data_IF_442634642852
#
_entry.id   IF_442634642852
#
_cell.length_a   1.000
_cell.length_b   1.000
_cell.length_c   1.000
_cell.angle_alpha   90.00
_cell.angle_beta   90.00
_cell.angle_gamma   90.00
#
_symmetry.space_group_name_H-M   'P 1'
#
loop_
_entity.id
_entity.type
_entity.pdbx_description
1 polymer ?
#
# COMPACT_ATOMS: atom_id res chain seq x y z
N UNK A 1 -10.13 -35.56 70.95
CA UNK A 1 -10.53 -35.36 69.67
C UNK A 1 -10.43 -34.16 68.59
N UNK A 2 -9.46 -34.37 67.89
CA UNK A 2 -9.26 -33.18 66.81
C UNK A 2 -8.17 -32.98 66.89
N UNK A 3 -6.87 -33.50 65.80
CA UNK A 3 -5.38 -33.00 65.05
C UNK A 3 -5.99 -32.07 63.94
N UNK A 4 -5.47 -30.83 64.19
CA UNK A 4 -5.37 -29.90 62.98
C UNK A 4 -4.67 -30.58 61.82
N UNK A 5 -5.00 -30.65 60.66
CA UNK A 5 -4.13 -30.84 59.41
C UNK A 5 -4.23 -29.68 58.35
N UNK A 6 -3.02 -28.84 58.36
CA UNK A 6 -2.92 -27.71 57.79
C UNK A 6 -2.60 -28.46 55.98
N UNK A 7 -3.40 -27.60 54.84
CA UNK A 7 -2.86 -28.56 53.86
C UNK A 7 -2.24 -26.98 52.87
N UNK A 8 -1.09 -27.28 52.51
CA UNK A 8 -0.91 -26.38 51.58
C UNK A 8 -1.15 -26.53 50.60
N UNK A 9 -1.81 -25.56 49.72
CA UNK A 9 -2.46 -25.94 48.44
C UNK A 9 -1.02 -25.21 47.40
N UNK A 10 -0.50 -26.21 46.58
CA UNK A 10 1.06 -25.62 45.73
C UNK A 10 -0.12 -25.04 44.71
N UNK A 11 0.27 -23.99 44.36
CA UNK A 11 -0.51 -23.64 42.66
C UNK A 11 0.80 -23.19 41.96
N UNK A 12 0.86 -24.45 40.98
CA UNK A 12 1.45 -24.81 39.95
C UNK A 12 1.50 -23.18 38.74
N UNK A 13 1.98 -22.77 38.86
CA UNK A 13 1.37 -21.46 37.79
C UNK A 13 2.45 -22.11 36.33
N UNK A 14 1.30 -22.98 35.39
CA UNK A 14 1.86 -23.06 34.01
C UNK A 14 2.58 -21.80 33.32
N UNK A 15 3.56 -21.41 33.37
CA UNK A 15 3.92 -20.33 32.36
C UNK A 15 3.73 -21.07 30.78
N UNK A 16 2.90 -20.22 29.95
CA UNK A 16 2.83 -20.67 28.90
C UNK A 16 4.06 -20.13 28.11
N UNK A 17 4.80 -20.60 28.18
CA UNK A 17 5.73 -20.86 26.61
C UNK A 17 5.29 -20.45 25.64
N UNK A 18 5.13 -19.65 24.83
CA UNK A 18 4.78 -19.12 23.66
C UNK A 18 6.39 -19.61 23.05
N UNK A 19 6.18 -20.63 22.05
CA UNK A 19 7.15 -20.72 21.33
C UNK A 19 7.48 -19.82 20.09
N UNK A 20 8.23 -19.16 19.81
CA UNK A 20 8.52 -17.96 18.60
C UNK A 20 8.56 -19.28 17.36
N UNK A 21 7.39 -19.49 16.36
CA UNK A 21 7.87 -20.19 15.02
C UNK A 21 9.25 -19.67 15.00
N UNK A 22 9.77 -20.77 14.31
CA UNK A 22 11.59 -19.85 14.27
C UNK A 22 11.46 -19.77 12.78
N UNK A 23 10.36 -20.26 12.09
CA UNK A 23 10.13 -20.05 10.54
C UNK A 23 8.92 -19.19 10.21
N UNK A 24 8.44 -18.31 10.67
CA UNK A 24 7.73 -17.27 10.99
C UNK A 24 7.96 -16.20 9.72
N UNK A 25 7.10 -16.21 8.64
CA UNK A 25 8.05 -15.23 7.29
C UNK A 25 7.73 -13.84 7.88
N UNK A 26 8.33 -13.26 7.41
CA UNK A 26 9.01 -12.01 8.23
C UNK A 26 8.29 -10.61 6.84
N UNK A 27 6.87 -10.54 7.07
CA UNK A 27 6.11 -9.60 6.58
C UNK A 27 6.49 -7.94 6.41
N UNK A 28 6.31 -7.47 5.09
CA UNK A 28 6.43 -6.09 5.58
C UNK A 28 5.26 -5.15 4.53
N UNK A 29 4.04 -5.03 5.77
CA UNK A 29 2.90 -4.49 5.51
C UNK A 29 2.98 -3.35 5.42
N UNK A 30 3.95 -2.58 5.47
CA UNK A 30 3.86 -0.84 5.23
C UNK A 30 4.94 -0.37 4.42
N UNK A 31 4.75 0.86 3.03
CA UNK A 31 6.47 1.52 2.72
C UNK A 31 6.73 1.35 3.71
N UNK A 32 6.86 1.76 5.35
CA UNK A 32 7.58 1.60 6.18
C UNK A 32 8.20 0.62 7.21
N UNK A 33 8.07 -0.15 6.45
CA UNK A 33 7.65 -1.39 7.52
C UNK A 33 6.52 -1.95 8.36
N UNK A 34 6.82 -1.11 9.17
CA UNK A 34 5.70 -0.74 10.07
C UNK A 34 4.89 0.44 10.28
N UNK A 35 3.45 0.68 11.25
CA UNK A 35 2.72 2.07 11.18
C UNK A 35 3.93 2.79 11.67
N UNK A 36 5.07 2.44 12.24
CA UNK A 36 5.85 3.56 12.71
C UNK A 36 6.46 4.20 11.98
N UNK A 37 6.86 3.45 10.42
CA UNK A 37 7.73 3.77 9.54
C UNK A 37 9.59 3.77 9.98
N UNK A 38 9.78 3.09 10.82
CA UNK A 38 10.69 2.46 11.10
C UNK A 38 11.81 2.25 9.96
N UNK A 39 11.74 1.87 8.93
CA UNK A 39 11.98 1.01 7.93
C UNK A 39 13.21 -0.40 8.42
N UNK A 40 12.83 -0.64 9.44
CA UNK A 40 13.56 -1.63 10.56
C UNK A 40 12.96 -3.29 10.07
N UNK A 41 14.30 -4.32 9.74
CA UNK A 41 13.76 -5.44 9.74
C UNK A 41 14.40 -6.22 10.87
N UNK A 42 13.50 -6.96 11.35
CA UNK A 42 14.24 -8.03 12.22
C UNK A 42 14.94 -9.55 11.48
N UNK A 43 14.89 -9.28 10.53
CA UNK A 43 15.84 -10.40 9.60
C UNK A 43 17.26 -10.49 9.99
N UNK A 44 17.75 -11.50 10.24
CA UNK A 44 19.20 -11.63 10.63
C UNK A 44 19.92 -12.84 9.97
N UNK A 45 19.13 -13.64 8.86
CA UNK A 45 19.66 -14.36 7.99
C UNK A 45 20.97 -13.76 6.90
N UNK A 46 20.57 -12.21 6.63
CA UNK A 46 21.90 -11.87 6.22
C UNK A 46 22.73 -10.61 7.43
N UNK A 47 23.49 -11.00 6.93
CA UNK A 47 24.94 -10.13 8.53
C UNK A 47 26.15 -9.37 8.05
N UNK A 48 26.77 -9.00 8.43
CA UNK A 48 28.03 -8.37 8.08
C UNK A 48 28.74 -9.61 7.22
N UNK A 49 28.88 -10.66 7.79
CA UNK A 49 29.49 -11.53 7.44
C UNK A 49 29.49 -12.45 6.36
N UNK A 50 28.12 -12.31 6.12
CA UNK A 50 27.58 -13.32 5.02
C UNK A 50 27.11 -12.55 3.62
N UNK A 51 26.91 -10.78 3.38
CA UNK A 51 26.05 -9.98 2.98
C UNK A 51 27.17 -10.00 1.28
N UNK A 52 28.14 -10.32 1.57
CA UNK A 52 29.11 -10.54 0.18
C UNK A 52 28.81 -11.72 -0.63
N UNK A 53 27.78 -12.27 0.09
CA UNK A 53 27.81 -13.64 -0.85
C UNK A 53 26.34 -13.71 -1.65
N UNK A 54 25.46 -12.60 -1.44
CA UNK A 54 24.36 -12.53 -1.88
C UNK A 54 24.74 -12.22 -3.48
N UNK A 55 23.61 -12.81 -4.30
CA UNK A 55 22.99 -12.72 -5.56
C UNK A 55 21.69 -12.82 -5.90
N UNK A 56 21.66 -12.02 -7.41
CA UNK A 56 19.91 -11.83 -7.24
C UNK A 56 19.41 -13.59 -7.55
N UNK A 57 18.53 -13.22 -6.60
CA UNK A 57 17.53 -14.60 -7.00
C UNK A 57 16.45 -14.37 -8.35
N UNK A 58 15.87 -13.46 -8.48
CA UNK A 58 15.35 -12.91 -9.73
C UNK A 58 15.06 -11.88 -9.89
N UNK A 59 14.48 -10.96 -11.13
CA UNK A 59 14.78 -9.90 -11.47
C UNK A 59 12.77 -9.82 -12.45
N UNK A 60 12.67 -8.86 -12.10
CA UNK A 60 11.34 -8.65 -12.87
C UNK A 60 11.14 -6.77 -13.50
N UNK A 61 10.69 -6.68 -14.68
CA UNK A 61 10.59 -5.70 -14.81
C UNK A 61 9.16 -5.50 -15.81
N UNK A 62 8.73 -3.92 -15.56
CA UNK A 62 7.79 -3.68 -15.61
C UNK A 62 7.57 -3.33 -17.38
N UNK A 63 6.47 -4.23 -17.89
CA UNK A 63 6.62 -3.47 -19.25
C UNK A 63 5.69 -2.23 -19.76
N UNK A 64 6.39 -1.26 -19.51
CA UNK A 64 5.65 -0.04 -19.26
C UNK A 64 6.60 0.68 -20.29
N UNK A 65 6.61 0.79 -21.62
CA UNK A 65 7.87 1.82 -22.61
C UNK A 65 6.63 3.39 -23.09
N UNK A 66 7.30 4.32 -23.42
CA UNK A 66 7.12 5.37 -24.02
C UNK A 66 5.62 5.18 -24.85
N UNK A 67 4.71 5.93 -24.95
CA UNK A 67 3.39 6.08 -25.76
C UNK A 67 3.25 7.14 -26.64
N UNK A 68 3.75 7.44 -27.57
CA UNK A 68 4.35 8.31 -27.96
C UNK A 68 2.59 9.48 -28.17
N UNK A 69 1.47 8.20 -28.73
CA UNK A 69 -0.01 8.75 -29.00
C UNK A 69 -0.71 9.16 -27.76
N UNK A 70 -0.35 9.02 -26.67
CA UNK A 70 -0.59 9.79 -25.48
C UNK A 70 0.28 10.85 -24.67
N UNK A 71 1.47 11.35 -25.64
CA UNK A 71 1.99 12.12 -24.93
C UNK A 71 3.22 11.19 -23.61
N UNK A 72 2.95 10.28 -23.27
CA UNK A 72 2.95 9.26 -22.33
C UNK A 72 4.45 8.79 -21.99
N UNK A 73 5.22 8.97 -20.95
CA UNK A 73 6.86 8.36 -20.89
C UNK A 73 6.89 8.18 -19.47
N UNK A 74 7.45 6.58 -19.35
CA UNK A 74 7.40 6.51 -18.11
C UNK A 74 8.69 7.27 -17.37
N UNK A 75 8.48 7.83 -15.89
CA UNK A 75 9.64 8.66 -15.05
C UNK A 75 10.33 7.38 -14.39
N UNK A 76 10.85 7.87 -13.19
CA UNK A 76 11.48 7.06 -12.12
C UNK A 76 11.22 6.19 -11.73
N UNK A 77 10.97 5.14 -11.25
CA UNK A 77 10.51 3.95 -10.46
C UNK A 77 10.96 4.10 -9.02
N UNK A 78 10.11 4.59 -8.22
CA UNK A 78 9.61 5.40 -7.09
C UNK A 78 9.39 4.14 -6.08
N UNK A 79 8.66 2.93 -6.30
CA UNK A 79 7.83 2.28 -5.00
C UNK A 79 8.93 1.75 -4.16
N UNK A 80 8.26 1.58 -3.29
CA UNK A 80 8.42 0.70 -2.10
C UNK A 80 8.01 -0.39 -1.87
N UNK A 81 7.83 -1.44 -2.40
CA UNK A 81 6.79 -3.06 -2.12
C UNK A 81 6.52 -3.10 -1.14
N UNK A 82 5.14 -3.59 -0.75
CA UNK A 82 4.60 -4.30 0.85
C UNK A 82 4.63 -5.64 0.15
N UNK A 83 4.71 -6.85 1.60
CA UNK A 83 4.80 -7.67 1.49
C UNK A 83 4.07 -8.37 2.38
N UNK A 84 2.63 -9.10 1.93
CA UNK A 84 2.04 -9.98 2.83
C UNK A 84 2.10 -11.45 2.22
N UNK A 85 1.76 -12.11 3.55
CA UNK A 85 1.38 -13.81 2.78
C UNK A 85 2.52 -13.82 1.38
N UNK A 86 4.08 -13.63 1.48
CA UNK A 86 4.19 -13.99 0.17
C UNK A 86 4.25 -13.38 -0.63
N UNK A 87 3.02 -12.35 -0.87
CA UNK A 87 2.85 -11.46 -1.86
C UNK A 87 3.61 -10.28 -2.36
N UNK A 88 4.47 -9.47 -3.10
CA UNK A 88 4.91 -8.61 -3.47
C UNK A 88 3.87 -7.92 -4.17
N UNK A 89 3.28 -6.64 -3.49
CA UNK A 89 2.86 -5.32 -4.12
C UNK A 89 3.51 -4.35 -4.29
N UNK A 90 3.46 -3.65 -5.60
CA UNK A 90 3.90 -2.36 -6.06
C UNK A 90 3.34 -1.78 -6.77
N UNK A 91 3.52 -0.31 -7.06
CA UNK A 91 2.95 0.18 -7.84
C UNK A 91 3.83 0.36 -8.81
N UNK A 92 3.77 1.01 -9.95
CA UNK A 92 4.65 1.08 -11.48
C UNK A 92 4.91 2.43 -11.74
N UNK A 93 5.48 2.76 -12.45
CA UNK A 93 5.70 3.85 -13.32
C UNK A 93 4.05 4.81 -13.98
N UNK A 94 3.38 4.28 -14.65
CA UNK A 94 2.44 4.64 -15.17
C UNK A 94 0.98 4.15 -13.72
N UNK A 95 1.51 4.15 -13.03
CA UNK A 95 0.20 4.51 -11.48
C UNK A 95 -0.46 2.96 -11.77
N UNK A 96 0.01 1.45 -12.34
CA UNK A 96 -0.36 0.43 -11.97
C UNK A 96 -0.17 -0.53 -10.93
N UNK A 97 -0.90 -1.36 -10.41
CA UNK A 97 -0.51 -1.71 -9.20
C UNK A 97 -0.20 -3.33 -9.77
N UNK A 98 0.78 -3.94 -9.67
CA UNK A 98 1.04 -5.40 -9.85
C UNK A 98 1.29 -6.05 -8.25
N UNK A 99 0.79 -7.46 -8.37
CA UNK A 99 1.16 -8.92 -7.07
C UNK A 99 2.56 -9.45 -7.87
N UNK A 100 3.33 -9.93 -7.26
CA UNK A 100 4.09 -10.70 -7.63
C UNK A 100 4.58 -11.62 -6.31
N UNK A 101 4.77 -13.16 -6.99
CA UNK A 101 4.85 -14.06 -6.14
C UNK A 101 6.64 -13.44 -5.37
N UNK A 102 6.68 -13.91 -4.57
CA UNK A 102 7.75 -13.15 -3.47
C UNK A 102 9.31 -13.65 -3.62
N UNK A 103 8.89 -15.07 -3.59
CA UNK A 103 10.09 -16.15 -4.23
C UNK A 103 10.38 -16.53 -5.53
N UNK A 104 9.64 -16.07 -6.32
CA UNK A 104 9.83 -16.17 -8.06
C UNK A 104 9.91 -15.33 -8.64
N UNK A 105 9.18 -14.22 -8.35
CA UNK A 105 9.10 -12.77 -9.30
C UNK A 105 8.17 -13.03 -10.31
N UNK A 106 7.38 -13.89 -10.54
CA UNK A 106 6.40 -14.15 -11.15
C UNK A 106 4.91 -13.19 -10.70
N UNK A 107 4.01 -12.70 -11.93
CA UNK A 107 3.10 -11.81 -12.09
C UNK A 107 1.92 -12.64 -11.47
N UNK A 108 1.17 -12.54 -10.43
CA UNK A 108 0.22 -13.15 -9.64
C UNK A 108 -0.52 -12.52 -11.06
N UNK A 109 -0.89 -11.07 -10.66
CA UNK A 109 -1.98 -10.05 -11.18
C UNK A 109 -1.59 -8.49 -11.55
N UNK A 110 -1.88 -7.91 -12.63
CA UNK A 110 -1.85 -6.68 -12.60
C UNK A 110 -3.27 -5.40 -12.68
N UNK A 111 -3.17 -4.92 -12.39
CA UNK A 111 -4.38 -3.82 -12.12
C UNK A 111 -4.02 -2.37 -12.87
N UNK A 112 -4.46 -2.06 -14.00
CA UNK A 112 -4.55 -0.40 -14.14
C UNK A 112 -5.10 0.58 -14.07
N UNK A 113 -4.97 1.58 -13.58
CA UNK A 113 -5.45 2.66 -13.14
C UNK A 113 -5.74 3.76 -14.30
N UNK A 114 -5.31 3.22 -15.38
CA UNK A 114 -5.06 4.00 -17.12
C UNK A 114 -4.75 5.54 -16.63
N UNK A 115 -3.83 5.86 -15.90
CA UNK A 115 -2.98 7.73 -15.21
C UNK A 115 -2.63 7.99 -16.90
N UNK A 116 -2.25 7.61 -17.63
CA UNK A 116 -1.50 8.13 -18.96
C UNK A 116 -3.00 8.25 -19.99
N UNK A 117 -4.10 8.06 -19.62
CA UNK A 117 -5.48 8.73 -20.56
C UNK A 117 -5.64 10.33 -19.80
N UNK A 118 -4.80 10.87 -18.84
CA UNK A 118 -5.31 12.07 -18.16
C UNK A 118 -4.00 12.68 -18.51
N UNK A 119 -4.06 14.18 -18.81
CA UNK A 119 -2.52 14.78 -18.92
C UNK A 119 -1.83 14.82 -18.21
N UNK A 120 -0.76 14.35 -18.60
CA UNK A 120 0.92 14.15 -17.95
C UNK A 120 1.72 14.75 -16.81
N UNK A 121 0.49 16.16 -16.49
CA UNK A 121 1.36 17.30 -16.12
C UNK A 121 2.30 17.46 -15.35
N UNK A 122 2.32 16.29 -14.46
CA UNK A 122 3.28 15.88 -13.27
C UNK A 122 4.04 14.60 -13.61
N UNK A 123 3.96 14.24 -15.04
CA UNK A 123 4.81 12.90 -15.23
C UNK A 123 4.18 11.57 -14.54
N UNK A 124 5.00 10.62 -14.85
CA UNK A 124 5.06 9.11 -14.11
C UNK A 124 5.42 8.71 -13.66
N UNK A 125 5.26 8.67 -12.21
CA UNK A 125 5.91 8.43 -10.93
C UNK A 125 5.15 7.59 -9.58
N UNK A 126 5.44 6.17 -8.99
CA UNK A 126 4.76 6.48 -8.05
C UNK A 126 5.52 5.33 -7.06
N UNK A 127 4.80 5.97 -5.58
CA UNK A 127 5.99 5.71 -4.59
C UNK A 127 5.38 4.28 -4.02
N UNK A 128 4.40 3.41 -3.90
CA UNK A 128 4.16 2.52 -3.18
C UNK A 128 2.52 2.40 -3.25
N UNK A 129 2.09 1.43 -2.35
CA UNK A 129 0.13 0.87 -2.71
C UNK A 129 -0.13 0.87 -0.88
N UNK A 130 -1.05 1.07 -0.35
CA UNK A 130 -1.53 0.43 0.97
C UNK A 130 -2.18 -0.85 1.02
N UNK A 131 -1.92 -1.68 1.95
CA UNK A 131 -2.93 -2.51 2.19
C UNK A 131 -3.99 -3.03 2.98
N UNK A 132 -5.00 -3.12 3.31
CA UNK A 132 -6.25 -3.30 3.91
C UNK A 132 -6.84 -4.72 4.18
N UNK A 133 -7.51 -5.01 5.32
CA UNK A 133 -7.93 -6.15 5.73
C UNK A 133 -9.02 -6.34 6.64
N UNK A 134 -10.35 -6.69 6.79
CA UNK A 134 -11.26 -7.14 7.38
C UNK A 134 -11.36 -8.52 7.52
N UNK A 135 -11.65 -9.60 7.91
CA UNK A 135 -11.53 -10.85 8.05
C UNK A 135 -10.76 -11.16 6.97
N UNK A 136 -11.63 -11.72 6.18
CA UNK A 136 -11.50 -12.22 4.45
C UNK A 136 -11.43 -11.26 3.30
N UNK A 137 -12.06 -9.90 3.51
CA UNK A 137 -11.87 -9.00 2.70
C UNK A 137 -10.19 -8.56 2.59
N UNK A 138 -9.56 -8.33 1.79
CA UNK A 138 -8.57 -8.24 1.64
C UNK A 138 -8.37 -7.35 0.38
N UNK A 139 -7.69 -5.90 0.36
CA UNK A 139 -7.29 -5.03 -0.10
C UNK A 139 -6.58 -3.99 -0.47
N UNK A 140 -5.98 -3.74 -1.95
CA UNK A 140 -4.86 -3.06 -1.87
C UNK A 140 -5.46 -1.55 -2.42
N UNK A 141 -4.62 -0.77 -1.97
CA UNK A 141 -5.19 0.94 -2.52
C UNK A 141 -4.31 1.53 -2.87
N UNK A 142 -4.53 2.35 -4.22
CA UNK A 142 -3.97 2.78 -5.02
C UNK A 142 -4.90 4.30 -5.15
N UNK A 143 -3.83 5.56 -4.93
CA UNK A 143 -4.08 6.92 -5.33
C UNK A 143 -3.49 7.27 -6.52
N UNK A 144 -4.04 7.51 -7.56
CA UNK A 144 -3.66 7.77 -8.59
C UNK A 144 -3.89 9.04 -9.59
N UNK A 145 -3.35 10.26 -9.91
CA UNK A 145 -4.37 11.53 -9.96
C UNK A 145 -5.14 11.91 -9.25
N UNK A 146 -6.38 12.34 -9.79
CA UNK A 146 -7.25 12.47 -8.97
C UNK A 146 -8.28 11.81 -8.44
N UNK A 147 -7.79 10.73 -8.07
CA UNK A 147 -8.51 9.26 -7.58
C UNK A 147 -8.18 8.02 -6.94
N UNK A 148 -8.95 7.58 -5.67
CA UNK A 148 -8.21 6.78 -4.93
C UNK A 148 -9.20 5.53 -5.35
N UNK A 149 -8.59 4.32 -5.47
CA UNK A 149 -8.57 3.10 -6.13
C UNK A 149 -8.62 1.92 -5.17
N UNK A 150 -9.84 0.93 -5.04
CA UNK A 150 -9.91 -0.18 -4.55
C UNK A 150 -10.01 -1.58 -5.10
N UNK A 151 -9.20 -2.24 -4.52
CA UNK A 151 -8.39 -3.38 -5.70
C UNK A 151 -8.45 -4.55 -4.97
N UNK A 152 -9.45 -5.67 -4.93
CA UNK A 152 -8.97 -6.89 -4.28
C UNK A 152 -7.78 -7.29 -4.37
N UNK A 153 -7.08 -7.85 -3.15
CA UNK A 153 -5.61 -8.51 -3.25
C UNK A 153 -5.41 -9.38 -3.69
N UNK A 154 -6.13 -10.53 -3.47
CA UNK A 154 -6.06 -11.59 -4.32
C UNK A 154 -6.21 -11.83 -5.77
N UNK A 155 -6.89 -10.88 -6.38
CA UNK A 155 -7.34 -11.07 -7.55
C UNK A 155 -6.69 -10.02 -8.79
N UNK A 156 -6.52 -8.51 -8.24
CA UNK A 156 -6.35 -7.53 -8.94
C UNK A 156 -7.67 -6.98 -9.34
N UNK A 157 -8.78 -7.43 -9.31
CA UNK A 157 -10.01 -6.90 -9.86
C UNK A 157 -10.19 -5.49 -8.88
N UNK A 158 -11.18 -4.71 -9.21
CA UNK A 158 -11.61 -3.68 -8.87
C UNK A 158 -12.90 -3.66 -7.63
N UNK A 159 -12.72 -3.60 -6.51
CA UNK A 159 -13.74 -3.33 -5.54
C UNK A 159 -15.03 -2.78 -6.08
N UNK A 160 -15.98 -3.51 -6.85
CA UNK A 160 -17.24 -2.52 -7.25
C UNK A 160 -17.75 -2.13 -6.43
N UNK A 161 -17.74 -2.10 -5.22
CA UNK A 161 -19.11 -1.85 -4.25
C UNK A 161 -17.79 -0.25 -3.49
N UNK A 162 -16.66 0.13 -3.84
CA UNK A 162 -16.20 0.53 -2.96
C UNK A 162 -16.00 2.48 -4.23
N UNK A 163 -16.67 2.99 -3.47
CA UNK A 163 -17.20 4.45 -4.22
C UNK A 163 -17.83 4.33 -5.76
N UNK A 164 -17.36 5.16 -6.93
CA UNK A 164 -18.18 4.76 -7.77
C UNK A 164 -17.36 3.69 -8.69
N UNK A 165 -17.51 2.86 -9.47
CA UNK A 165 -17.31 1.70 -9.71
C UNK A 165 -15.37 1.21 -9.08
N UNK A 166 -15.42 1.08 -8.38
CA UNK A 166 -13.73 0.71 -6.90
C UNK A 166 -13.34 2.32 -7.57
N UNK A 167 -13.73 3.59 -7.67
CA UNK A 167 -12.69 4.27 -6.74
C UNK A 167 -14.28 5.71 -6.21
N UNK A 168 -12.92 6.42 -5.75
CA UNK A 168 -13.65 7.86 -4.99
C UNK A 168 -12.81 9.25 -5.85
N UNK A 169 -13.31 10.06 -6.14
CA UNK A 169 -12.74 11.39 -7.04
C UNK A 169 -12.47 12.09 -5.22
N UNK A 170 -11.22 12.15 -5.67
CA UNK A 170 -9.97 12.69 -4.99
C UNK A 170 -10.19 14.22 -5.32
N UNK A 171 -11.14 15.05 -6.22
CA UNK A 171 -11.10 16.70 -6.34
C UNK A 171 -13.21 16.94 -6.31
N UNK A 172 -14.20 16.05 -5.34
CA UNK A 172 -14.69 15.99 -5.41
C UNK A 172 -15.08 17.06 -3.93
N UNK A 173 -16.02 17.38 -3.16
CA UNK A 173 -16.22 18.21 -2.49
C UNK A 173 -15.52 19.01 -1.25
N UNK A 174 -15.20 19.79 -2.39
CA UNK A 174 -13.66 20.92 -2.00
C UNK A 174 -14.06 22.27 -1.52
N UNK A 175 -15.79 22.47 -1.91
CA UNK A 175 -16.65 23.31 -1.76
C UNK A 175 -16.55 24.14 -2.62
N UNK A 176 -15.28 24.19 -3.61
CA UNK A 176 -14.96 24.92 -5.10
C UNK A 176 -14.88 23.45 -6.20
N UNK A 177 -15.04 23.88 -7.15
CA UNK A 177 -14.92 23.38 -8.66
C UNK A 177 -13.31 23.40 -8.58
N UNK A 178 -12.36 22.27 -8.41
CA UNK A 178 -11.58 21.67 -8.42
C UNK A 178 -11.08 20.78 -9.74
N UNK A 179 -10.23 21.35 -10.83
CA UNK A 179 -9.98 20.60 -11.86
C UNK A 179 -8.89 19.65 -11.80
N UNK A 180 -9.51 18.42 -12.12
CA UNK A 180 -8.61 16.89 -11.51
C UNK A 180 -7.44 17.08 -12.92
N UNK A 181 -6.59 18.07 -13.67
CA UNK A 181 -5.48 18.01 -14.20
C UNK A 181 -4.66 19.21 -13.44
N UNK A 182 -5.08 18.97 -12.28
CA UNK A 182 -3.97 20.47 -11.66
C UNK A 182 -4.08 19.19 -10.10
N UNK A 183 -4.66 17.89 -9.93
CA UNK A 183 -4.34 17.99 -8.84
C UNK A 183 -4.26 16.12 -9.21
N UNK A 184 -2.57 15.80 -8.49
CA UNK A 184 -2.16 14.63 -8.55
C UNK A 184 -1.99 14.02 -7.40
N UNK A 185 -1.55 12.40 -7.61
CA UNK A 185 -0.98 11.74 -6.36
C UNK A 185 -0.07 10.77 -6.73
N UNK A 186 1.03 10.89 -6.04
CA UNK A 186 2.08 10.13 -6.33
C UNK A 186 2.89 9.31 -5.24
N UNK A 187 2.63 9.65 -3.85
CA UNK A 187 2.70 8.67 -2.66
C UNK A 187 1.52 8.03 -2.00
N UNK A 188 1.46 6.89 -2.05
CA UNK A 188 0.51 6.29 -1.50
C UNK A 188 -0.18 6.33 -0.31
N UNK A 189 -1.40 5.78 0.03
CA UNK A 189 -2.81 6.42 1.01
C UNK A 189 -1.74 5.21 2.51
N UNK A 190 -2.27 6.37 3.59
CA UNK A 190 -1.44 5.47 4.87
C UNK A 190 -3.08 4.85 5.13
N UNK A 191 -2.92 3.69 5.89
CA UNK A 191 -4.33 2.93 5.59
C UNK A 191 -4.42 2.96 8.00
N UNK A 192 -5.58 3.29 8.46
CA UNK A 192 -5.60 3.60 9.91
C UNK A 192 -6.68 2.97 10.49
N UNK A 193 -6.92 1.95 11.29
CA UNK A 193 -8.00 1.12 11.05
C UNK A 193 -8.87 0.84 9.90
N UNK A 194 -10.39 1.52 9.74
CA UNK A 194 -11.15 1.31 8.92
C UNK A 194 -10.88 2.56 7.94
N UNK A 195 -10.29 3.53 7.90
CA UNK A 195 -9.79 4.84 7.22
C UNK A 195 -8.81 4.59 6.28
N UNK A 196 -8.74 5.00 5.01
CA UNK A 196 -7.60 5.16 3.84
C UNK A 196 -7.75 6.65 3.79
N UNK A 197 -6.35 6.82 4.39
CA UNK A 197 -6.01 8.90 4.59
C UNK A 197 -5.21 8.94 3.32
N UNK A 198 -5.51 9.88 2.49
CA UNK A 198 -4.78 10.25 1.38
C UNK A 198 -4.60 11.86 1.28
N UNK A 199 -3.64 12.44 1.34
CA UNK A 199 -2.67 13.56 1.21
C UNK A 199 -3.16 14.42 -0.31
N UNK A 200 -2.60 15.14 -0.72
CA UNK A 200 -2.86 15.56 -2.33
C UNK A 200 -1.15 16.11 -2.67
N UNK A 201 -0.56 16.33 -4.05
CA UNK A 201 0.41 16.83 -4.91
C UNK A 201 -0.63 18.05 -5.44
N UNK A 202 -0.41 19.62 -5.44
CA UNK A 202 -0.93 20.40 -5.69
C UNK A 202 0.12 21.46 -6.03
N UNK A 203 0.06 22.13 -6.93
CA UNK A 203 0.90 23.03 -7.54
C UNK A 203 2.19 23.85 -6.49
N UNK A 204 3.37 24.20 -6.42
CA UNK A 204 4.19 24.72 -5.80
C UNK A 204 4.17 26.35 -5.36
N UNK A 205 3.62 26.94 -6.81
CA UNK A 205 3.38 28.20 -7.46
C UNK A 205 1.87 28.67 -8.18
N UNK A 206 1.03 29.62 -7.88
CA UNK A 206 0.11 29.88 -8.62
C UNK A 206 0.13 29.78 -10.09
N UNK A 207 -0.19 28.96 -10.28
CA UNK A 207 -0.88 28.02 -11.46
C UNK A 207 -1.63 29.27 -12.42
N UNK A 208 -3.08 29.05 -11.85
CA UNK A 208 -3.96 30.24 -12.23
C UNK A 208 -4.70 30.88 -11.08
N UNK A 209 -5.90 31.93 -10.75
CA UNK A 209 -7.00 32.02 -9.78
C UNK A 209 -7.60 30.62 -9.40
N UNK A 210 -7.76 30.40 -8.21
CA UNK A 210 -8.06 29.10 -7.82
C UNK A 210 -7.52 27.83 -7.88
N UNK A 211 -6.42 27.77 -8.03
CA UNK A 211 -5.91 27.16 -7.61
C UNK A 211 -5.93 25.60 -6.54
N UNK A 212 -5.92 24.11 -6.96
CA UNK A 212 -6.25 23.42 -5.70
C UNK A 212 -5.59 23.54 -4.51
N UNK A 213 -6.69 22.97 -3.50
CA UNK A 213 -5.95 23.69 -2.40
C UNK A 213 -5.57 21.64 -1.67
N UNK A 214 -4.69 22.04 -0.93
CA UNK A 214 -3.77 21.01 -0.61
C UNK A 214 -4.31 20.49 0.76
N UNK A 215 -5.51 19.58 0.40
CA UNK A 215 -6.30 18.93 1.65
C UNK A 215 -5.65 17.48 1.80
N UNK A 216 -5.94 16.82 3.00
CA UNK A 216 -5.96 15.11 3.32
C UNK A 216 -7.70 14.78 3.52
N UNK A 217 -7.58 13.95 3.28
CA UNK A 217 -9.24 13.15 2.93
C UNK A 217 -8.88 11.96 3.62
N UNK A 218 -9.96 11.24 4.47
CA UNK A 218 -10.34 10.31 4.73
C UNK A 218 -11.55 9.63 4.21
N UNK A 219 -11.43 8.33 4.02
CA UNK A 219 -12.19 7.84 2.95
C UNK A 219 -12.17 6.20 4.21
N UNK A 220 -13.78 5.85 4.09
CA UNK A 220 -14.13 4.01 4.90
C UNK A 220 -13.29 3.67 3.60
N UNK A 221 -12.77 2.55 4.51
CA UNK A 221 -12.13 1.55 3.87
C UNK A 221 -12.45 0.39 2.78
N UNK A 222 -14.01 0.82 3.13
CA UNK A 222 -15.16 -0.72 2.90
C UNK A 222 -15.93 0.12 1.61
N UNK A 223 -16.50 1.42 1.72
CA UNK A 223 -17.55 1.80 0.72
C UNK A 223 -16.56 3.01 0.07
N UNK A 224 -15.72 3.61 0.47
CA UNK A 224 -15.03 5.13 -0.07
C UNK A 224 -16.02 5.82 0.09
N UNK A 225 -17.14 6.05 0.93
CA UNK A 225 -17.12 6.95 2.24
C UNK A 225 -16.58 8.18 2.69
N UNK A 226 -16.65 9.32 2.03
CA UNK A 226 -15.39 10.63 2.84
C UNK A 226 -16.10 10.52 4.38
N UNK A 227 -15.02 10.58 5.03
CA UNK A 227 -15.50 10.79 7.02
C UNK A 227 -14.74 11.94 6.99
#
# INVERSE_FOLDING_TARGET
VLRQLCVVGMVASAAFLWAQEPNALIEWPYVGSQQSHTKYSPAERITRENVHRLQIAWQWEPDETPMPERGARPGSFQATPIMINNVLYLSTMYNRVVALDAETGEQIWAFDSRAYDREPRHGFKHRGVAYWRDGKDTRIFLNSRSRLYSIDARTGESVMGFGEAGSVSLVAGHGRVVDSADFDQTSPPVVFEDLVIVGSRVPDWTVRRFDPPGTIQAFDARTGVRR
#
